data_IF_968515100021
#
_entry.id   IF_968515100021
#
_cell.length_a   1.000
_cell.length_b   1.000
_cell.length_c   1.000
_cell.angle_alpha   90.00
_cell.angle_beta   90.00
_cell.angle_gamma   90.00
#
_symmetry.space_group_name_H-M   'P 1'
#
loop_
_entity.id
_entity.type
_entity.pdbx_description
1 polymer ?
#
# COMPACT_ATOMS: atom_id res chain seq x y z
N UNK A 1 -25.43 -33.27 12.00
CA UNK A 1 -23.86 -33.03 12.48
C UNK A 1 -23.67 -31.50 11.74
N UNK A 2 -23.37 -30.40 11.99
CA UNK A 2 -23.02 -29.16 12.32
C UNK A 2 -21.58 -29.40 10.89
N UNK A 3 -21.49 -29.12 9.77
CA UNK A 3 -20.25 -29.17 8.69
C UNK A 3 -19.17 -28.75 9.46
N UNK A 4 -19.86 -27.10 9.99
CA UNK A 4 -18.38 -26.84 10.95
C UNK A 4 -17.56 -27.34 12.09
N UNK A 5 -18.34 -28.54 12.45
CA UNK A 5 -17.79 -29.37 13.72
C UNK A 5 -16.85 -30.40 12.97
N UNK A 6 -17.15 -31.01 11.58
CA UNK A 6 -16.64 -31.86 10.92
C UNK A 6 -15.23 -31.50 10.49
N UNK A 7 -15.39 -30.04 10.10
CA UNK A 7 -14.04 -29.38 9.72
C UNK A 7 -12.98 -29.13 10.69
N UNK A 8 -13.77 -28.62 11.87
CA UNK A 8 -12.56 -28.80 13.21
C UNK A 8 -12.29 -30.19 13.87
N UNK A 9 -12.86 -30.90 13.42
CA UNK A 9 -12.65 -32.41 14.03
C UNK A 9 -11.88 -33.13 12.82
N UNK A 10 -10.92 -32.48 11.65
CA UNK A 10 -10.24 -32.96 10.38
C UNK A 10 -8.76 -32.96 11.50
N UNK A 11 -8.06 -33.79 11.88
CA UNK A 11 -6.85 -34.08 12.18
C UNK A 11 -6.06 -33.74 11.19
N UNK A 12 -5.90 -33.12 10.15
CA UNK A 12 -5.52 -32.88 9.58
C UNK A 12 -5.21 -31.76 8.17
N UNK A 13 -4.95 -30.79 7.66
CA UNK A 13 -5.35 -29.63 7.03
C UNK A 13 -4.66 -30.07 5.35
N UNK A 14 -3.41 -31.00 5.90
CA UNK A 14 -3.31 -31.00 4.61
C UNK A 14 -3.72 -31.67 3.27
N UNK A 15 -4.97 -31.95 3.43
CA UNK A 15 -5.37 -32.22 1.56
C UNK A 15 -6.83 -31.00 1.66
N UNK A 16 -6.38 -29.66 2.50
CA UNK A 16 -7.75 -28.74 2.63
C UNK A 16 -7.69 -27.95 1.23
N UNK A 17 -8.58 -27.71 0.42
CA UNK A 17 -8.69 -27.34 -1.02
C UNK A 17 -8.05 -25.56 -0.69
N UNK A 18 -8.27 -25.32 0.30
CA UNK A 18 -7.78 -23.31 0.24
C UNK A 18 -6.03 -23.80 -0.05
N UNK A 19 -5.91 -22.96 -1.07
CA UNK A 19 -4.03 -22.65 -1.47
C UNK A 19 -3.76 -21.11 -1.06
N UNK A 20 -3.27 -20.66 0.22
CA UNK A 20 -3.01 -20.02 1.39
C UNK A 20 -2.17 -18.99 0.38
N UNK A 21 -2.05 -17.64 0.03
CA UNK A 21 -1.67 -16.85 -0.78
C UNK A 21 -0.26 -16.68 0.43
N UNK A 22 0.67 -16.50 -0.09
CA UNK A 22 2.69 -15.85 -0.06
C UNK A 22 2.37 -17.01 1.45
N UNK A 23 2.33 -18.06 1.40
CA UNK A 23 2.66 -19.20 2.68
C UNK A 23 2.77 -20.32 1.94
N UNK A 24 3.91 -21.09 2.64
CA UNK A 24 4.46 -22.49 2.71
C UNK A 24 3.81 -23.28 3.14
N UNK A 25 2.54 -23.13 2.19
CA UNK A 25 1.20 -24.35 2.53
C UNK A 25 1.38 -25.82 3.10
N UNK A 26 2.58 -26.80 2.46
CA UNK A 26 2.94 -27.85 3.15
C UNK A 26 3.45 -27.42 4.71
N UNK A 27 3.90 -27.05 5.07
CA UNK A 27 4.10 -26.40 6.04
C UNK A 27 3.35 -25.87 7.05
N UNK A 28 2.54 -24.72 7.12
CA UNK A 28 1.35 -24.52 7.20
C UNK A 28 0.22 -25.30 8.06
N UNK A 29 -0.31 -26.23 6.63
CA UNK A 29 -1.03 -27.39 6.75
C UNK A 29 -0.74 -28.56 7.81
N UNK A 30 0.94 -28.69 8.18
CA UNK A 30 1.26 -29.84 9.31
C UNK A 30 0.79 -29.10 10.59
N UNK A 31 1.36 -27.73 10.69
CA UNK A 31 1.29 -27.13 12.04
C UNK A 31 0.28 -25.57 11.55
N UNK A 32 -1.09 -25.54 11.58
CA UNK A 32 -1.54 -24.82 11.63
C UNK A 32 -2.43 -23.80 12.77
N UNK A 33 -1.93 -22.52 12.35
CA UNK A 33 -2.15 -21.47 12.95
C UNK A 33 -3.07 -20.62 12.84
N UNK A 34 -4.31 -21.26 13.57
CA UNK A 34 -5.54 -20.45 13.12
C UNK A 34 -6.37 -19.38 13.97
N UNK A 35 -6.68 -18.43 13.36
CA UNK A 35 -7.67 -17.19 14.22
C UNK A 35 -9.22 -17.65 13.80
N UNK A 36 -9.60 -17.48 15.35
CA UNK A 36 -11.22 -18.20 15.19
C UNK A 36 -12.22 -16.83 15.87
N UNK A 37 -11.30 -15.88 16.69
CA UNK A 37 -12.52 -14.48 16.68
C UNK A 37 -11.31 -13.41 16.74
N UNK A 38 -11.49 -12.11 16.60
CA UNK A 38 -11.39 -10.66 16.69
C UNK A 38 -11.79 -9.85 17.24
N UNK A 39 -11.75 -8.65 17.94
CA UNK A 39 -11.68 -7.92 18.46
C UNK A 39 -11.06 -6.80 19.09
N UNK A 40 -10.70 -5.48 19.27
CA UNK A 40 -9.90 -4.54 19.67
C UNK A 40 -8.82 -4.70 19.03
N UNK A 41 -7.32 -4.89 19.57
CA UNK A 41 -6.10 -5.35 19.53
C UNK A 41 -5.86 -6.68 19.52
N UNK A 42 -6.58 -7.74 19.41
CA UNK A 42 -6.61 -9.35 19.86
C UNK A 42 -7.31 -9.82 19.07
N UNK A 43 -6.98 -11.20 18.17
CA UNK A 43 -7.11 -12.30 17.69
C UNK A 43 -7.27 -13.58 19.20
N UNK A 44 -8.25 -14.62 18.51
CA UNK A 44 -8.00 -15.91 19.53
C UNK A 44 -7.82 -16.81 18.65
N UNK A 45 -7.49 -18.12 19.40
CA UNK A 45 -7.11 -18.57 18.26
C UNK A 45 -8.33 -19.91 18.54
N UNK A 46 -8.81 -20.93 17.96
CA UNK A 46 -9.92 -21.75 18.05
C UNK A 46 -9.99 -23.01 19.74
N UNK A 47 -8.64 -22.92 20.22
CA UNK A 47 -8.49 -23.45 21.71
C UNK A 47 -8.63 -22.15 23.16
N UNK A 48 -9.13 -20.77 22.53
CA UNK A 48 -9.29 -19.86 23.04
C UNK A 48 -7.80 -18.89 23.54
N UNK A 49 -6.95 -19.37 23.42
CA UNK A 49 -6.02 -18.57 23.64
C UNK A 49 -5.50 -17.13 22.58
N UNK A 50 -5.30 -16.02 23.64
CA UNK A 50 -5.39 -14.38 22.97
C UNK A 50 -3.87 -14.28 22.58
N UNK A 51 -3.93 -13.87 21.24
CA UNK A 51 -3.04 -12.84 20.38
C UNK A 51 -3.37 -12.00 20.26
N UNK A 52 -1.86 -11.40 20.63
CA UNK A 52 -1.82 -9.78 19.90
C UNK A 52 -1.81 -9.16 18.87
N UNK A 53 -2.62 -8.66 18.20
CA UNK A 53 -2.20 -8.21 16.85
C UNK A 53 -1.59 -6.77 16.56
N UNK A 54 -0.10 -7.49 16.78
CA UNK A 54 0.95 -6.14 15.94
C UNK A 54 1.16 -5.93 15.15
N UNK A 55 0.13 -6.06 14.68
CA UNK A 55 0.70 -5.59 12.98
C UNK A 55 -0.71 -4.78 12.50
N UNK A 56 -1.59 -4.68 12.86
CA UNK A 56 -3.03 -4.48 12.54
C UNK A 56 -3.17 -5.24 11.18
N UNK A 57 -3.37 -6.88 11.51
CA UNK A 57 -3.72 -7.63 10.54
C UNK A 57 -2.34 -7.29 9.65
N UNK A 58 -2.48 -7.04 8.35
CA UNK A 58 -1.46 -6.69 7.53
C UNK A 58 -1.84 -5.10 6.82
N UNK A 59 -0.88 -4.19 8.01
CA UNK A 59 -1.41 -2.70 7.90
C UNK A 59 -2.46 -2.43 7.34
N UNK A 60 -3.80 -2.87 8.26
CA UNK A 60 -5.05 -2.70 7.58
C UNK A 60 -5.94 -2.39 8.37
N UNK A 61 -5.87 -2.65 9.85
CA UNK A 61 -6.81 -2.90 10.87
C UNK A 61 -6.55 -1.47 11.85
N UNK A 62 -6.57 -0.28 11.54
CA UNK A 62 -6.34 0.81 12.13
C UNK A 62 -7.06 1.56 13.38
N UNK A 63 -7.74 0.93 13.21
CA UNK A 63 -9.30 1.12 13.93
C UNK A 63 -9.41 0.04 15.46
N UNK A 64 -8.78 -1.10 14.86
CA UNK A 64 -8.62 -2.49 15.80
C UNK A 64 -10.39 -2.99 15.07
N UNK A 65 -10.45 -3.73 15.90
CA UNK A 65 -11.34 -5.04 14.88
C UNK A 65 -12.53 -4.94 15.33
N UNK A 66 -13.22 -5.51 14.96
CA UNK A 66 -14.77 -5.73 14.97
C UNK A 66 -15.01 -4.30 15.76
N UNK A 67 -15.27 -3.08 15.45
CA UNK A 67 -16.29 -2.35 15.23
C UNK A 67 -17.38 -2.00 15.52
N UNK A 68 -17.89 -1.79 16.51
CA UNK A 68 -19.35 -1.65 16.43
C UNK A 68 -19.81 -0.90 15.39
N UNK A 69 -19.58 0.25 14.70
CA UNK A 69 -20.07 1.45 14.00
C UNK A 69 -19.90 0.50 12.89
N UNK A 70 -18.62 -0.02 12.38
CA UNK A 70 -18.77 -0.52 11.29
C UNK A 70 -19.26 -1.65 10.66
N UNK A 71 -19.38 -2.67 11.81
CA UNK A 71 -20.42 -3.96 11.92
C UNK A 71 -21.91 -3.48 11.60
N UNK A 72 -22.53 -2.56 12.42
CA UNK A 72 -23.49 -2.34 12.29
C UNK A 72 -23.65 -1.17 11.15
N UNK A 73 -22.88 -0.72 10.27
CA UNK A 73 -23.43 0.10 9.16
C UNK A 73 -22.99 -1.22 7.63
N UNK A 74 -22.51 -1.60 7.94
CA UNK A 74 -22.27 -3.24 6.79
C UNK A 74 -23.55 -4.07 7.34
N UNK A 75 -24.31 -4.61 8.47
CA UNK A 75 -24.81 -5.34 8.81
C UNK A 75 -26.60 -4.29 8.14
N UNK A 76 -26.79 -3.28 8.04
CA UNK A 76 -27.45 -2.17 7.54
C UNK A 76 -27.42 -2.30 6.00
N UNK A 77 -26.54 -2.30 5.46
CA UNK A 77 -26.68 -1.87 4.17
C UNK A 77 -26.75 -3.35 3.17
N UNK A 78 -26.22 -4.59 3.71
CA UNK A 78 -26.26 -5.49 3.29
C UNK A 78 -27.89 -6.28 3.40
N UNK A 79 -28.72 -5.97 4.38
CA UNK A 79 -30.01 -5.83 4.92
C UNK A 79 -30.96 -5.27 3.54
N UNK A 80 -30.68 -3.89 3.13
CA UNK A 80 -31.12 -2.91 2.35
C UNK A 80 -30.73 -3.11 1.00
N UNK A 81 -29.40 -3.11 0.41
CA UNK A 81 -29.02 -4.04 -1.13
C UNK A 81 -27.66 -3.91 -0.74
N UNK A 82 -27.38 -5.19 -0.85
CA UNK A 82 -26.28 -6.07 -1.11
C UNK A 82 -25.31 -5.98 -1.84
N UNK A 83 -26.09 -5.61 -3.43
CA UNK A 83 -25.03 -4.63 -4.85
C UNK A 83 -25.77 -3.60 -5.11
N UNK A 84 -25.32 -3.18 -6.53
CA UNK A 84 -25.77 -2.24 -7.38
C UNK A 84 -24.51 -2.03 -8.44
N UNK A 85 -25.11 -2.40 -9.71
CA UNK A 85 -24.02 -2.02 -10.45
C UNK A 85 -24.05 -0.65 -10.90
N UNK A 86 -22.30 -0.32 -10.70
CA UNK A 86 -21.75 1.11 -11.25
C UNK A 86 -21.59 1.68 -12.63
N UNK A 87 -22.11 0.68 -13.41
CA UNK A 87 -21.63 1.30 -15.04
C UNK A 87 -23.00 1.38 -15.56
N UNK A 88 -22.72 2.68 -15.70
CA UNK A 88 -24.15 4.06 -15.65
C UNK A 88 -25.45 3.78 -15.40
N UNK A 89 -25.16 3.15 -13.78
CA UNK A 89 -25.79 3.48 -12.89
C UNK A 89 -25.43 3.69 -11.47
N UNK A 90 -26.04 3.98 -10.81
CA UNK A 90 -25.58 4.25 -9.28
C UNK A 90 -26.23 3.72 -8.20
N UNK A 91 -25.71 4.32 -7.20
CA UNK A 91 -26.67 4.37 -5.50
C UNK A 91 -26.25 5.27 -4.72
N UNK A 92 -27.13 6.00 -3.66
CA UNK A 92 -26.54 6.82 -3.05
C UNK A 92 -25.32 7.08 -1.89
N UNK A 93 -24.75 6.19 -1.50
CA UNK A 93 -23.68 5.28 -0.44
C UNK A 93 -22.43 5.78 -1.01
N UNK A 94 -22.77 5.23 -2.14
CA UNK A 94 -21.07 5.46 -3.18
C UNK A 94 -20.84 7.02 -3.05
N UNK A 95 -22.05 7.54 -3.80
CA UNK A 95 -21.24 9.18 -3.74
C UNK A 95 -21.31 10.12 -2.50
N UNK A 96 -22.27 9.62 -1.84
CA UNK A 96 -21.58 9.65 -0.10
C UNK A 96 -20.27 9.62 0.81
N UNK A 97 -20.09 8.10 -0.21
CA UNK A 97 -18.63 7.71 0.72
C UNK A 97 -17.53 8.27 -0.40
N UNK A 98 -17.44 9.06 -1.71
CA UNK A 98 -16.64 9.28 -1.93
C UNK A 98 -16.50 10.98 -1.65
N UNK A 99 -17.55 11.80 -1.46
CA UNK A 99 -17.68 13.11 -0.67
C UNK A 99 -17.22 13.21 0.45
N UNK A 100 -17.16 12.29 1.42
CA UNK A 100 -16.64 12.16 2.73
C UNK A 100 -15.03 12.28 2.46
N UNK A 101 -14.56 10.85 1.56
CA UNK A 101 -13.32 10.77 1.41
C UNK A 101 -12.55 12.03 0.90
N UNK A 102 -13.33 12.82 -0.20
CA UNK A 102 -12.98 14.06 -0.32
C UNK A 102 -12.72 15.09 0.54
N UNK A 103 -13.07 15.08 1.50
CA UNK A 103 -13.78 16.15 3.04
C UNK A 103 -12.04 16.02 3.49
N UNK A 104 -11.46 14.77 3.31
CA UNK A 104 -10.12 14.46 3.84
C UNK A 104 -9.00 14.25 3.54
N UNK A 105 -9.24 14.39 2.09
CA UNK A 105 -8.24 14.50 0.98
C UNK A 105 -7.57 15.72 1.03
N UNK A 106 -6.33 16.03 0.20
CA UNK A 106 -5.42 17.09 0.29
C UNK A 106 -6.44 18.30 -0.58
N UNK A 107 -6.38 19.42 -0.75
CA UNK A 107 -6.90 20.35 -1.39
C UNK A 107 -6.76 19.98 -2.93
N UNK A 108 -7.66 19.79 -3.71
CA UNK A 108 -7.64 19.70 -5.17
C UNK A 108 -7.60 18.10 -5.39
N UNK A 109 -8.62 17.57 -4.77
CA UNK A 109 -8.72 15.64 -4.90
C UNK A 109 -9.48 15.59 -4.19
N UNK A 110 -10.81 16.35 -5.28
CA UNK A 110 -12.37 15.87 -5.04
C UNK A 110 -12.50 14.73 -5.91
N UNK A 111 -11.77 13.90 -6.73
CA UNK A 111 -12.39 13.26 -7.29
C UNK A 111 -11.92 11.57 -7.04
N UNK A 112 -12.38 10.26 -6.70
CA UNK A 112 -12.21 9.44 -6.25
C UNK A 112 -12.95 7.79 -7.19
N UNK A 113 -11.83 7.55 -7.84
CA UNK A 113 -12.04 6.15 -8.78
C UNK A 113 -11.83 4.81 -7.75
N UNK A 114 -12.97 4.25 -7.15
CA UNK A 114 -13.00 3.09 -6.20
C UNK A 114 -12.50 1.69 -7.70
N UNK A 115 -12.36 0.74 -6.54
CA UNK A 115 -11.37 -0.14 -6.82
C UNK A 115 -11.99 -1.23 -5.78
N UNK A 116 -11.60 -2.46 -5.29
CA UNK A 116 -11.46 -4.14 -4.86
C UNK A 116 -10.22 -4.59 -4.30
N UNK A 117 -9.29 -3.63 -3.90
CA UNK A 117 -8.04 -3.51 -3.55
C UNK A 117 -6.83 -3.14 -3.83
N UNK A 118 -6.20 -2.57 -2.89
CA UNK A 118 -4.43 -1.68 -3.39
C UNK A 118 -3.83 -2.57 -4.79
N UNK A 119 -3.31 -3.59 -4.87
CA UNK A 119 -3.55 -3.92 -6.34
C UNK A 119 -4.05 -3.51 -7.43
N UNK A 120 -5.53 -3.12 -6.92
CA UNK A 120 -6.33 -2.58 -8.58
C UNK A 120 -6.07 -1.33 -8.02
N UNK A 121 -6.07 -0.63 -6.74
CA UNK A 121 -5.68 0.50 -7.23
C UNK A 121 -3.93 1.18 -7.78
N UNK A 122 -2.98 0.59 -7.18
CA UNK A 122 -2.16 0.56 -8.21
C UNK A 122 -1.90 0.19 -9.55
N UNK A 123 -2.63 -0.32 -10.16
CA UNK A 123 -3.01 -0.52 -11.95
C UNK A 123 -3.51 0.63 -12.34
N UNK A 124 -4.85 0.31 -11.89
CA UNK A 124 -5.86 1.91 -11.96
C UNK A 124 -4.99 3.37 -12.27
N UNK A 125 -4.50 3.59 -11.16
CA UNK A 125 -3.83 4.91 -11.22
C UNK A 125 -2.49 5.33 -12.52
N UNK A 126 -1.67 3.29 -12.72
CA UNK A 126 -1.04 3.38 -13.59
C UNK A 126 -1.65 3.56 -15.35
N UNK A 127 -3.22 2.95 -15.14
CA UNK A 127 -4.10 3.54 -16.62
C UNK A 127 -4.04 4.83 -16.95
N UNK A 128 -5.01 5.64 -15.41
CA UNK A 128 -5.43 6.76 -15.30
C UNK A 128 -4.00 7.93 -15.93
N UNK A 129 -3.32 7.99 -15.06
CA UNK A 129 -1.51 8.27 -15.73
C UNK A 129 -1.56 8.08 -17.50
N UNK A 130 -1.78 7.25 -18.13
CA UNK A 130 -1.31 6.49 -19.60
C UNK A 130 -2.69 7.48 -20.48
N UNK A 131 -3.94 7.01 -19.94
CA UNK A 131 -5.23 7.68 -20.50
C UNK A 131 -4.91 9.18 -20.46
N UNK A 132 -4.64 9.71 -19.12
CA UNK A 132 -4.45 11.28 -19.27
C UNK A 132 -3.54 12.08 -20.01
N UNK A 133 -2.31 11.46 -20.39
CA UNK A 133 -1.40 11.63 -21.34
C UNK A 133 -1.84 11.53 -22.91
N UNK A 134 -2.70 10.34 -23.10
CA UNK A 134 -3.19 10.18 -24.61
C UNK A 134 -4.20 11.24 -24.29
N UNK A 135 -5.34 11.25 -23.70
CA UNK A 135 -6.60 12.67 -23.75
C UNK A 135 -5.69 14.35 -24.32
N UNK A 136 -4.88 14.15 -23.54
CA UNK A 136 -4.20 15.33 -23.82
C UNK A 136 -3.24 15.42 -25.06
N UNK A 137 -3.06 14.09 -26.16
CA UNK A 137 -2.45 14.39 -27.30
C UNK A 137 -0.93 13.91 -27.28
N UNK A 138 -0.51 13.57 -25.87
CA UNK A 138 0.85 13.05 -25.30
C UNK A 138 0.95 11.71 -25.42
N UNK A 139 0.22 10.94 -26.30
CA UNK A 139 0.31 8.94 -26.59
C UNK A 139 1.93 8.49 -26.32
N UNK A 140 2.97 9.51 -26.64
CA UNK A 140 4.06 8.86 -26.84
C UNK A 140 4.57 9.07 -25.20
N UNK A 141 3.65 9.42 -24.14
CA UNK A 141 4.15 8.97 -22.98
C UNK A 141 3.40 7.58 -22.65
N UNK A 142 4.38 6.32 -22.56
CA UNK A 142 4.05 4.74 -22.03
C UNK A 142 4.84 4.89 -21.28
N UNK A 143 6.07 4.79 -20.91
CA UNK A 143 7.03 4.51 -19.79
C UNK A 143 6.35 4.95 -18.43
N UNK A 144 6.81 4.14 -17.66
CA UNK A 144 6.23 3.71 -16.03
C UNK A 144 7.48 3.58 -15.26
N UNK A 145 7.76 4.29 -14.21
CA UNK A 145 8.89 4.31 -13.62
C UNK A 145 8.24 4.19 -12.20
N UNK A 146 9.17 2.83 -11.81
CA UNK A 146 8.81 2.25 -10.61
C UNK A 146 10.02 2.62 -9.37
N UNK A 147 10.61 1.93 -7.88
CA UNK A 147 11.49 2.35 -7.21
C UNK A 147 11.84 0.98 -6.84
N UNK A 148 13.07 0.50 -6.88
CA UNK A 148 13.58 -0.55 -6.14
C UNK A 148 13.22 -0.32 -5.32
N UNK A 149 12.77 -2.11 -4.18
CA UNK A 149 12.36 -2.36 -2.74
C UNK A 149 10.68 -1.98 -2.63
N UNK A 150 10.19 -1.11 -4.01
CA UNK A 150 8.44 -0.64 -3.96
C UNK A 150 7.78 -2.01 -3.92
N UNK A 151 6.63 -1.89 -3.41
CA UNK A 151 5.63 -2.76 -3.40
C UNK A 151 4.43 -1.97 -3.62
N UNK A 152 3.81 -2.25 -5.01
CA UNK A 152 2.58 -1.84 -5.38
C UNK A 152 1.63 -2.81 -5.76
N UNK A 153 1.66 -4.03 -5.19
CA UNK A 153 0.49 -4.90 -5.35
C UNK A 153 1.30 -6.14 -6.11
N UNK A 154 0.24 -6.74 -6.99
CA UNK A 154 0.55 -8.32 -7.41
C UNK A 154 -0.33 -8.50 -8.85
N UNK A 155 -1.04 -7.70 -8.96
CA UNK A 155 -1.06 -7.36 -10.32
C UNK A 155 0.22 -7.45 -11.19
N UNK A 156 -0.31 -7.40 -12.69
CA UNK A 156 1.12 -7.10 -13.56
C UNK A 156 1.64 -6.02 -13.90
N UNK A 157 0.90 -4.87 -13.48
CA UNK A 157 1.39 -3.82 -13.64
C UNK A 157 2.15 -3.19 -12.16
N UNK A 158 1.30 -2.93 -10.63
CA UNK A 158 1.84 -2.91 -9.81
C UNK A 158 3.04 -3.36 -9.88
N UNK A 159 3.30 -5.06 -9.84
CA UNK A 159 4.16 -5.93 -9.72
C UNK A 159 5.17 -5.60 -10.87
N UNK A 160 4.84 -4.52 -12.14
CA UNK A 160 6.06 -4.31 -12.58
C UNK A 160 6.52 -3.29 -12.35
N UNK A 161 5.96 -2.29 -11.96
CA UNK A 161 7.06 -1.04 -11.47
C UNK A 161 7.43 -1.39 -9.63
N UNK A 162 6.95 -2.48 -8.97
CA UNK A 162 7.33 -3.02 -7.97
C UNK A 162 8.63 -3.57 -8.02
N UNK A 163 9.30 -3.00 -6.90
CA UNK A 163 11.32 -3.59 -6.78
C UNK A 163 11.62 -4.51 -6.32
N UNK A 164 10.26 -5.28 -5.84
CA UNK A 164 10.44 -6.59 -4.88
C UNK A 164 10.65 -7.86 -5.80
N UNK A 165 12.18 -7.97 -5.95
CA UNK A 165 12.68 -9.57 -6.65
C UNK A 165 11.56 -10.59 -6.24
N UNK A 166 11.16 -10.91 -5.27
CA UNK A 166 10.72 -12.13 -5.12
C UNK A 166 9.15 -12.53 -5.29
N UNK A 167 8.76 -11.01 -5.62
CA UNK A 167 7.54 -11.22 -6.05
C UNK A 167 7.34 -10.98 -7.61
N UNK A 168 8.23 -11.13 -8.41
CA UNK A 168 8.40 -10.77 -9.90
C UNK A 168 9.27 -12.35 -10.36
N UNK A 169 10.02 -12.81 -9.71
CA UNK A 169 10.76 -13.45 -10.38
C UNK A 169 9.93 -14.41 -10.70
N UNK A 170 9.26 -15.19 -11.05
CA UNK A 170 8.56 -16.44 -11.38
C UNK A 170 7.55 -15.86 -12.67
N UNK A 171 7.40 -14.72 -12.62
CA UNK A 171 6.11 -14.09 -13.61
C UNK A 171 6.58 -13.78 -14.64
N UNK A 172 7.75 -13.45 -15.33
CA UNK A 172 8.43 -13.56 -16.14
C UNK A 172 8.71 -11.54 -16.13
N UNK A 173 9.06 -11.11 -17.09
CA UNK A 173 9.17 -9.96 -17.43
C UNK A 173 8.40 -8.58 -17.05
N UNK A 174 6.74 -9.18 -16.88
CA UNK A 174 5.39 -8.15 -17.26
C UNK A 174 5.56 -6.66 -17.68
N UNK A 175 5.08 -5.77 -17.41
CA UNK A 175 4.67 -4.84 -18.47
C UNK A 175 5.77 -4.17 -19.07
N UNK A 176 5.79 -3.94 -20.24
CA UNK A 176 6.67 -3.33 -21.36
C UNK A 176 7.09 -1.82 -20.95
N UNK A 177 8.34 -1.12 -21.19
CA UNK A 177 8.67 0.63 -20.95
C UNK A 177 8.59 0.64 -19.07
N UNK A 178 8.86 -0.42 -18.05
CA UNK A 178 9.37 -0.36 -17.18
C UNK A 178 10.35 0.30 -16.49
N UNK A 179 10.88 0.78 -16.13
CA UNK A 179 12.14 1.49 -14.75
C UNK A 179 12.35 1.62 -13.71
N UNK A 180 13.43 1.33 -13.05
CA UNK A 180 13.44 2.00 -11.61
C UNK A 180 14.49 2.87 -11.11
N UNK A 181 14.03 3.63 -10.41
CA UNK A 181 14.92 4.27 -9.57
C UNK A 181 15.65 3.45 -8.19
N UNK A 182 16.74 3.86 -8.03
CA UNK A 182 17.11 3.38 -6.58
C UNK A 182 16.59 3.53 -5.31
N UNK A 183 16.51 2.40 -4.58
CA UNK A 183 16.02 2.52 -3.45
C UNK A 183 16.25 3.60 -2.31
N UNK A 184 15.81 3.87 -1.13
CA UNK A 184 16.67 5.14 -0.27
C UNK A 184 17.16 4.50 0.77
N UNK A 185 17.18 3.68 1.09
CA UNK A 185 17.65 2.53 2.20
C UNK A 185 19.18 2.83 2.02
N UNK A 186 20.39 4.01 2.95
CA UNK A 186 21.37 4.16 3.43
C UNK A 186 21.76 3.65 5.09
N UNK A 187 22.16 2.56 5.27
CA UNK A 187 22.16 2.11 6.22
C UNK A 187 23.34 2.48 6.55
N UNK A 188 24.84 2.28 5.89
CA UNK A 188 25.74 3.29 6.11
C UNK A 188 26.24 5.21 6.90
N UNK A 189 25.06 5.31 6.38
CA UNK A 189 24.75 6.89 6.65
C UNK A 189 23.83 7.18 7.39
N UNK A 190 22.53 6.46 7.74
CA UNK A 190 21.47 6.36 8.34
C UNK A 190 20.92 5.84 8.87
N UNK A 191 21.74 4.69 9.90
CA UNK A 191 21.41 3.96 11.15
C UNK A 191 20.84 4.52 12.09
N UNK A 192 20.11 3.98 12.39
CA UNK A 192 19.61 4.23 13.80
C UNK A 192 18.59 5.62 13.61
N UNK A 193 18.31 6.30 12.36
CA UNK A 193 17.45 7.67 11.94
C UNK A 193 16.17 7.52 12.83
N UNK A 194 16.05 8.64 13.46
CA UNK A 194 14.73 8.79 13.83
C UNK A 194 13.82 9.99 12.84
N UNK A 195 12.31 9.59 12.82
CA UNK A 195 11.83 9.98 11.63
C UNK A 195 12.46 10.06 10.41
N UNK A 196 12.42 11.10 9.34
CA UNK A 196 13.53 11.24 7.83
C UNK A 196 14.93 11.37 8.03
N UNK A 197 15.07 10.25 7.61
CA UNK A 197 16.59 10.31 7.57
C UNK A 197 17.79 11.50 6.97
N UNK A 198 18.82 12.33 7.38
CA UNK A 198 19.17 13.53 7.09
C UNK A 198 20.39 13.12 4.96
N UNK A 199 20.32 12.06 4.97
CA UNK A 199 20.85 12.10 3.82
C UNK A 199 20.43 11.46 2.53
N UNK A 200 20.36 11.29 1.57
CA UNK A 200 19.69 11.19 0.47
C UNK A 200 18.59 11.18 -0.15
N UNK A 201 18.55 12.79 -0.23
CA UNK A 201 17.93 13.52 -0.97
C UNK A 201 18.28 13.47 -2.47
N UNK A 202 19.45 13.05 -3.08
CA UNK A 202 20.25 13.32 -4.20
C UNK A 202 19.81 11.75 -5.04
N UNK A 203 19.09 10.70 -4.10
CA UNK A 203 18.71 9.56 -5.02
C UNK A 203 17.59 10.06 -5.76
N UNK A 204 16.62 10.89 -5.49
CA UNK A 204 16.04 11.59 -6.05
C UNK A 204 16.04 11.91 -7.84
N UNK A 205 17.63 11.92 -8.18
CA UNK A 205 18.55 12.88 -9.44
C UNK A 205 18.39 11.28 -10.21
N UNK A 206 18.38 10.42 -9.56
CA UNK A 206 18.10 9.19 -10.67
C UNK A 206 17.19 9.03 -11.57
N UNK A 207 15.92 9.83 -11.34
CA UNK A 207 14.99 10.27 -12.43
C UNK A 207 15.34 11.28 -13.73
N UNK A 208 16.64 11.97 -12.82
CA UNK A 208 16.82 12.78 -14.16
C UNK A 208 17.62 12.18 -14.93
N UNK A 209 18.21 10.82 -14.25
CA UNK A 209 19.36 10.03 -14.87
C UNK A 209 18.81 9.55 -16.30
N UNK A 210 17.05 8.96 -16.00
CA UNK A 210 16.39 8.48 -16.49
C UNK A 210 15.65 9.23 -17.42
N UNK A 211 15.26 10.57 -17.84
CA UNK A 211 15.07 10.87 -18.56
C UNK A 211 15.94 11.42 -19.60
N UNK A 212 17.16 11.61 -19.20
CA UNK A 212 18.42 11.33 -19.97
C UNK A 212 18.30 10.28 -21.48
N UNK A 213 18.02 9.39 -20.43
CA UNK A 213 18.03 8.07 -21.20
C UNK A 213 17.10 7.64 -22.10
N UNK A 214 15.92 7.63 -21.60
CA UNK A 214 15.21 7.50 -22.47
C UNK A 214 14.15 8.76 -23.05
N UNK A 215 14.26 10.49 -22.90
CA UNK A 215 13.49 11.27 -23.29
C UNK A 215 12.48 11.26 -22.60
N UNK A 216 12.30 12.26 -21.54
CA UNK A 216 11.22 12.63 -21.01
C UNK A 216 9.88 12.77 -21.14
N UNK A 217 9.51 13.20 -22.82
CA UNK A 217 8.41 13.07 -23.53
C UNK A 217 8.28 11.70 -23.55
N UNK A 218 8.67 10.75 -23.19
CA UNK A 218 8.37 9.29 -23.28
C UNK A 218 7.57 8.84 -21.65
N UNK A 219 7.96 9.55 -20.83
CA UNK A 219 8.18 9.17 -19.22
C UNK A 219 6.61 9.96 -19.24
N UNK A 220 5.60 8.45 -18.71
CA UNK A 220 3.68 8.99 -18.00
C UNK A 220 4.45 9.07 -16.72
N UNK A 221 4.54 8.33 -15.63
CA UNK A 221 4.35 8.64 -14.38
C UNK A 221 5.31 7.69 -14.34
N UNK A 222 5.71 8.64 -12.40
CA UNK A 222 6.43 7.99 -11.43
C UNK A 222 5.88 7.65 -10.29
N UNK A 223 5.86 6.04 -9.79
CA UNK A 223 5.17 5.66 -8.69
C UNK A 223 5.83 5.69 -7.65
N UNK A 224 5.49 5.96 -6.43
CA UNK A 224 6.61 5.75 -5.38
C UNK A 224 5.12 4.91 -4.20
N UNK A 225 5.84 4.65 -3.10
CA UNK A 225 5.51 4.54 -1.24
C UNK A 225 5.84 5.79 -0.89
N UNK A 226 5.71 6.62 0.24
CA UNK A 226 5.87 7.52 0.58
C UNK A 226 6.86 7.08 1.70
N UNK A 227 6.37 5.84 2.39
CA UNK A 227 7.05 5.60 3.31
C UNK A 227 7.14 4.07 2.50
N UNK A 228 8.62 3.27 2.06
CA UNK A 228 8.28 1.63 1.57
C UNK A 228 7.97 0.92 2.91
N UNK A 229 6.80 0.48 3.04
CA UNK A 229 6.24 -0.41 4.36
C UNK A 229 6.84 -1.56 4.32
N UNK A 230 6.45 -2.89 3.03
CA UNK A 230 6.74 -4.17 2.99
C UNK A 230 8.13 -4.35 2.86
N UNK A 231 8.97 -2.67 2.09
CA UNK A 231 10.66 -3.45 1.99
C UNK A 231 11.43 -3.13 3.81
N UNK A 232 10.52 -3.18 4.59
CA UNK A 232 11.04 -2.41 5.86
C UNK A 232 11.48 -1.47 6.54
N UNK A 233 10.14 -0.45 6.34
CA UNK A 233 9.78 0.97 6.58
C UNK A 233 10.95 2.05 5.82
N UNK A 234 11.22 1.84 4.71
CA UNK A 234 11.93 2.33 4.56
C UNK A 234 11.32 4.45 4.35
N UNK A 235 11.53 4.90 5.53
CA UNK A 235 11.47 6.48 5.40
C UNK A 235 12.00 7.01 4.34
N UNK A 236 11.51 8.07 3.66
CA UNK A 236 12.12 8.77 2.61
C UNK A 236 13.10 9.86 3.34
N UNK A 237 14.39 10.19 2.93
CA UNK A 237 15.20 10.87 3.24
C UNK A 237 14.80 12.37 3.27
N UNK A 238 15.23 13.64 4.14
CA UNK A 238 15.03 14.81 4.23
C UNK A 238 15.09 15.51 3.17
N UNK A 239 14.32 16.09 1.89
CA UNK A 239 14.45 16.56 0.28
C UNK A 239 14.25 15.47 -0.73
N UNK A 240 13.94 14.19 -0.19
CA UNK A 240 13.68 12.97 -0.95
C UNK A 240 12.56 13.52 -2.22
N UNK A 241 11.58 13.51 -1.28
CA UNK A 241 9.95 13.55 -1.81
C UNK A 241 9.94 14.71 -2.69
N UNK A 242 10.24 15.92 -1.86
CA UNK A 242 10.53 17.19 -2.67
C UNK A 242 11.02 17.28 -3.95
N UNK A 243 12.28 16.93 -3.87
CA UNK A 243 12.86 16.62 -5.19
C UNK A 243 12.94 16.16 -6.18
N UNK A 244 11.99 14.66 -5.71
CA UNK A 244 11.40 13.94 -7.00
C UNK A 244 9.88 14.74 -7.81
N UNK A 245 9.42 15.22 -7.01
CA UNK A 245 8.05 16.28 -7.28
C UNK A 245 8.86 17.09 -8.01
N UNK A 246 9.61 17.92 -7.98
CA UNK A 246 10.29 19.00 -8.78
C UNK A 246 10.68 18.37 -10.11
N UNK A 247 11.26 17.66 -10.28
CA UNK A 247 11.79 16.52 -11.33
C UNK A 247 10.54 16.11 -12.42
N UNK A 248 9.51 15.71 -11.75
CA UNK A 248 8.36 15.28 -12.08
C UNK A 248 7.94 16.32 -12.86
N UNK A 249 7.42 17.81 -12.14
CA UNK A 249 6.62 18.70 -12.62
C UNK A 249 7.75 19.51 -13.62
N UNK A 250 9.27 19.58 -13.96
CA UNK A 250 10.12 20.33 -14.49
C UNK A 250 9.49 19.43 -16.49
N UNK A 251 9.26 18.08 -16.03
CA UNK A 251 9.49 17.00 -17.37
C UNK A 251 8.20 17.46 -17.66
N UNK A 252 6.91 17.36 -17.05
CA UNK A 252 5.62 16.95 -16.95
C UNK A 252 5.12 15.72 -16.87
N UNK A 253 5.78 14.77 -15.65
CA UNK A 253 5.82 13.67 -15.46
C UNK A 253 5.09 13.77 -14.31
N UNK A 254 4.05 12.74 -14.46
CA UNK A 254 2.95 12.70 -13.11
C UNK A 254 3.39 11.55 -12.45
N UNK A 255 3.31 12.61 -10.85
CA UNK A 255 4.09 11.50 -9.71
C UNK A 255 2.55 10.64 -8.72
N UNK A 256 2.87 9.43 -8.76
CA UNK A 256 1.60 9.04 -8.38
C UNK A 256 2.26 8.59 -6.94
N UNK A 257 1.71 8.79 -5.70
CA UNK A 257 2.03 7.86 -4.33
C UNK A 257 0.72 6.97 -4.09
N UNK A 258 1.67 5.71 -3.47
CA UNK A 258 0.82 4.42 -2.90
C UNK A 258 0.62 4.83 -1.69
N UNK A 259 -0.24 5.37 -1.36
CA UNK A 259 -0.66 5.88 0.27
C UNK A 259 -1.43 4.41 0.74
N UNK A 260 -1.33 3.14 0.21
CA UNK A 260 -2.09 1.72 0.52
C UNK A 260 -1.71 2.15 1.90
N UNK A 261 -0.67 2.02 2.76
CA UNK A 261 0.14 1.86 3.92
C UNK A 261 0.28 2.84 5.01
N UNK A 262 0.21 4.23 4.07
CA UNK A 262 -0.02 5.26 4.70
C UNK A 262 -0.30 6.32 5.00
N UNK A 263 -1.87 6.15 4.25
CA UNK A 263 -3.23 6.78 4.56
C UNK A 263 -3.63 6.44 5.65
N UNK A 264 -4.65 6.86 5.87
CA UNK A 264 -5.90 6.73 7.25
C UNK A 264 -4.98 6.92 8.56
N UNK A 265 -4.45 8.30 8.90
CA UNK A 265 -3.85 8.59 10.16
C UNK A 265 -2.48 8.02 11.04
N UNK A 266 -2.14 7.04 9.66
CA UNK A 266 -1.14 6.37 10.08
C UNK A 266 0.69 6.84 10.62
N UNK A 267 0.67 8.11 9.74
CA UNK A 267 1.67 8.64 10.08
C UNK A 267 1.17 10.12 11.26
N UNK A 268 -0.04 10.25 11.34
CA UNK A 268 -0.80 11.36 12.42
C UNK A 268 -1.39 12.45 11.65
N UNK A 269 -1.37 12.40 9.68
CA UNK A 269 -2.30 12.78 9.32
C UNK A 269 -3.10 12.33 8.36
N UNK A 270 -4.08 12.30 7.87
CA UNK A 270 -5.20 11.82 7.05
C UNK A 270 -4.20 11.04 5.95
N UNK A 271 -3.35 11.41 5.16
CA UNK A 271 -2.47 11.24 4.14
C UNK A 271 -1.01 11.52 4.50
N UNK A 272 -0.25 10.68 3.70
CA UNK A 272 1.73 11.32 3.76
C UNK A 272 1.65 12.15 3.02
N UNK A 273 0.97 12.31 1.90
CA UNK A 273 1.14 13.69 0.93
C UNK A 273 0.89 14.80 1.97
N UNK A 274 0.05 15.34 2.89
CA UNK A 274 -0.27 15.90 3.85
C UNK A 274 0.86 16.26 5.03
N UNK A 275 1.32 14.85 5.25
CA UNK A 275 2.18 14.58 6.64
C UNK A 275 3.49 15.42 6.18
N UNK A 276 4.40 14.80 5.13
CA UNK A 276 5.15 15.41 4.06
C UNK A 276 5.03 16.47 3.27
N UNK A 277 3.91 17.30 3.50
CA UNK A 277 3.62 18.42 2.40
C UNK A 277 3.95 18.69 1.52
N UNK A 278 4.20 17.21 0.48
CA UNK A 278 4.33 17.51 -1.04
C UNK A 278 3.20 16.49 -1.75
N UNK A 279 2.71 16.71 -2.53
CA UNK A 279 1.34 16.86 -3.20
C UNK A 279 1.43 15.90 -4.49
N UNK A 280 1.24 14.84 -4.66
CA UNK A 280 1.15 14.01 -6.20
C UNK A 280 0.03 14.67 -7.05
N UNK A 281 -0.02 13.79 -8.09
CA UNK A 281 -0.72 13.71 -8.90
C UNK A 281 -2.16 12.83 -8.77
N UNK A 282 -1.54 12.06 -8.65
CA UNK A 282 -2.61 11.02 -7.98
C UNK A 282 -2.12 10.09 -6.72
N UNK A 283 -2.87 9.77 -6.02
CA UNK A 283 -2.43 8.81 -4.83
C UNK A 283 -3.68 7.45 -4.89
N UNK A 284 -3.14 6.48 -4.43
CA UNK A 284 -3.73 5.04 -4.26
C UNK A 284 -3.83 4.58 -2.93
N UNK A 285 -4.98 4.43 -2.82
CA UNK A 285 -5.38 3.80 -0.97
C UNK A 285 -6.23 2.72 -0.95
N UNK A 286 -6.16 1.83 0.12
CA UNK A 286 -6.95 0.09 0.63
C UNK A 286 -6.88 0.23 2.19
N UNK A 287 -6.81 -0.83 2.45
CA UNK A 287 -6.60 -0.88 3.80
C UNK A 287 -7.79 -0.32 4.84
N UNK A 288 -6.88 0.32 5.19
CA UNK A 288 -7.43 1.53 6.35
C UNK A 288 -8.86 2.29 5.90
N UNK A 289 -8.90 2.17 4.60
CA UNK A 289 -9.99 2.93 4.23
C UNK A 289 -11.58 1.66 4.30
N UNK A 290 -11.82 0.93 4.53
CA UNK A 290 -12.69 0.54 5.27
C UNK A 290 -11.77 -0.44 6.67
N UNK A 291 -11.17 -0.26 7.13
CA UNK A 291 -10.91 -1.05 8.16
C UNK A 291 -10.51 -2.28 8.02
N UNK A 292 -10.57 -2.74 7.19
CA UNK A 292 -10.34 -4.07 6.70
C UNK A 292 -11.73 -5.20 6.41
N UNK A 293 -12.73 -4.65 7.00
CA UNK A 293 -13.94 -5.32 7.33
C UNK A 293 -14.66 -5.64 5.82
N UNK A 294 -14.63 -4.71 4.87
CA UNK A 294 -14.58 -5.03 3.06
C UNK A 294 -13.90 -4.77 2.94
N UNK A 295 -13.21 -5.92 1.70
CA UNK A 295 -12.05 -5.51 0.69
C UNK A 295 -12.61 -4.30 -0.17
N UNK A 296 -11.94 -3.39 -0.21
CA UNK A 296 -12.12 -1.91 -1.22
C UNK A 296 -10.69 -0.91 -1.24
N UNK A 297 -10.26 -0.23 -2.54
CA UNK A 297 -9.70 0.12 -2.57
C UNK A 297 -10.01 1.80 -3.49
N UNK A 298 -9.22 2.24 -4.15
CA UNK A 298 -9.34 4.18 -4.74
C UNK A 298 -8.23 4.42 -4.88
N UNK A 299 -8.15 5.38 -5.90
CA UNK A 299 -7.54 6.41 -6.79
C UNK A 299 -7.84 7.27 -6.54
N UNK A 300 -7.22 8.29 -5.71
CA UNK A 300 -7.59 9.94 -5.51
C UNK A 300 -6.96 10.56 -6.89
N UNK A 301 -7.64 11.24 -7.70
CA UNK A 301 -7.40 11.77 -9.18
C UNK A 301 -7.41 13.16 -8.74
N UNK A 302 -5.83 13.94 -8.92
CA UNK A 302 -6.35 15.35 -8.74
C UNK A 302 -7.25 16.19 -9.82
N UNK A 303 -8.11 16.94 -9.57
CA UNK A 303 -9.25 17.63 -10.17
C UNK A 303 -8.50 18.20 -11.62
N UNK A 304 -7.52 18.85 -11.70
CA UNK A 304 -6.88 19.09 -13.20
C UNK A 304 -6.72 18.00 -13.76
N UNK A 305 -6.25 16.68 -13.51
CA UNK A 305 -6.52 15.27 -14.25
C UNK A 305 -7.53 14.99 -14.89
N UNK A 306 -8.95 15.14 -13.62
CA UNK A 306 -10.07 14.79 -13.76
C UNK A 306 -10.74 15.62 -15.28
N UNK A 307 -10.50 17.07 -15.26
CA UNK A 307 -10.91 17.66 -16.19
C UNK A 307 -10.77 17.85 -17.13
N UNK A 308 -9.18 17.12 -17.47
CA UNK A 308 -8.25 16.76 -19.23
C UNK A 308 -8.77 15.80 -19.75
N UNK A 309 -10.05 14.60 -18.94
CA UNK A 309 -11.21 13.86 -19.22
C UNK A 309 -12.15 14.72 -20.11
N UNK A 310 -13.04 15.50 -19.40
CA UNK A 310 -14.06 16.26 -19.67
C UNK A 310 -14.17 16.96 -20.45
N UNK A 311 -13.30 17.36 -20.85
CA UNK A 311 -12.50 18.40 -22.62
C UNK A 311 -12.81 17.47 -23.53
N UNK A 312 -13.18 16.00 -23.80
CA UNK A 312 -13.19 15.02 -24.71
C UNK A 312 -14.82 15.60 -25.34
N UNK A 313 -14.95 14.16 -26.69
CA UNK A 313 -16.32 14.44 -26.72
C UNK A 313 -17.31 13.63 -25.91
N UNK A 314 -18.53 13.88 -25.69
CA UNK A 314 -19.66 13.08 -25.32
C UNK A 314 -19.50 11.61 -24.97
N UNK A 315 -19.11 10.93 -24.41
CA UNK A 315 -19.16 9.37 -24.51
C UNK A 315 -18.24 9.19 -22.80
N UNK A 316 -18.08 7.54 -22.59
CA UNK A 316 -16.97 7.24 -21.80
C UNK A 316 -15.74 7.83 -22.02
N UNK A 317 -15.93 9.02 -21.09
CA UNK A 317 -14.60 9.61 -21.02
C UNK A 317 -13.39 8.73 -20.59
N UNK A 318 -13.33 7.49 -19.47
CA UNK A 318 -11.99 6.38 -19.12
C UNK A 318 -13.60 5.18 -19.02
N UNK A 319 -12.78 4.41 -20.39
CA UNK A 319 -13.40 3.14 -20.57
C UNK A 319 -12.21 2.26 -19.50
N UNK A 320 -12.61 2.44 -18.02
CA UNK A 320 -12.26 1.48 -17.29
C UNK A 320 -13.01 1.70 -16.13
N UNK A 321 -12.68 0.09 -15.69
CA UNK A 321 -13.73 0.37 -14.10
C UNK A 321 -13.78 -1.96 -13.79
N UNK A 322 -14.22 -2.12 -12.29
CA UNK A 322 -14.51 -3.09 -12.42
C UNK A 322 -16.03 -3.71 -11.68
N UNK A 323 -16.23 -4.69 -11.85
CA UNK A 323 -17.63 -4.88 -11.53
C UNK A 323 -18.48 -4.42 -10.32
N UNK A 324 -16.97 -4.80 -9.22
CA UNK A 324 -17.59 -4.39 -7.54
C UNK A 324 -17.12 -2.60 -7.51
N UNK A 325 -16.40 -1.86 -8.11
CA UNK A 325 -16.27 -0.48 -7.89
C UNK A 325 -17.43 0.39 -7.59
N UNK A 326 -17.09 0.43 -6.02
CA UNK A 326 -18.27 1.01 -5.52
C UNK A 326 -19.36 0.47 -4.78
N UNK A 327 -18.90 -0.92 -4.86
CA UNK A 327 -19.84 -1.76 -3.64
C UNK A 327 -20.33 -1.26 -2.52
N UNK A 328 -21.84 -1.59 -2.41
CA UNK A 328 -22.62 -0.62 -1.47
C UNK A 328 -22.30 -1.03 -0.14
N UNK A 329 -21.84 -2.03 -0.01
CA UNK A 329 -21.42 -2.54 1.67
C UNK A 329 -20.25 -2.07 1.64
N UNK A 330 -19.25 -2.47 1.05
CA UNK A 330 -17.81 -2.00 1.34
C UNK A 330 -17.89 -0.19 1.28
N UNK A 331 -18.93 0.72 0.46
CA UNK A 331 -19.17 1.95 0.76
C UNK A 331 -19.41 2.28 2.04
N UNK A 332 -20.73 1.49 3.02
CA UNK A 332 -20.86 1.21 4.11
C UNK A 332 -19.76 1.14 5.23
N UNK A 333 -19.20 0.00 4.99
CA UNK A 333 -17.73 -0.23 5.77
C UNK A 333 -17.20 0.55 6.07
N UNK A 334 -16.80 2.03 4.99
CA UNK A 334 -15.67 2.77 4.61
C UNK A 334 -16.55 3.86 5.45
N UNK A 335 -17.92 4.25 5.07
CA UNK A 335 -18.68 5.30 6.23
C UNK A 335 -18.37 5.08 7.41
N UNK A 336 -18.95 3.78 8.26
CA UNK A 336 -19.03 3.36 9.45
C UNK A 336 -17.15 3.63 9.52
N UNK A 337 -16.20 3.57 9.07
CA UNK A 337 -14.61 3.86 9.52
C UNK A 337 -14.03 5.12 9.62
N UNK A 338 -14.94 5.79 8.53
CA UNK A 338 -14.20 7.36 8.68
C UNK A 338 -15.18 7.66 10.33
N UNK A 339 -16.61 7.70 10.48
CA UNK A 339 -17.03 7.97 11.31
C UNK A 339 -16.42 7.29 13.06
N UNK A 340 -15.93 6.21 12.93
CA UNK A 340 -15.07 5.51 13.87
C UNK A 340 -13.36 6.59 14.11
N UNK A 341 -13.44 6.60 13.20
CA UNK A 341 -11.54 7.53 12.89
C UNK A 341 -12.44 9.34 13.51
N UNK A 342 -13.19 9.55 13.20
CA UNK A 342 -13.62 10.96 13.50
C UNK A 342 -13.80 10.72 14.63
N UNK A 343 -15.07 10.15 15.27
CA UNK A 343 -15.01 10.18 17.23
C UNK A 343 -13.98 9.69 18.19
N UNK A 344 -12.98 8.91 17.33
CA UNK A 344 -11.95 8.65 18.22
C UNK A 344 -10.56 9.61 18.00
N UNK A 345 -10.36 10.41 16.72
CA UNK A 345 -9.43 11.38 16.76
C UNK A 345 -8.59 10.62 15.95
N UNK A 346 -8.42 9.58 14.99
CA UNK A 346 -7.62 8.28 15.14
C UNK A 346 -6.74 8.99 13.57
N UNK A 347 -7.28 9.61 12.92
CA UNK A 347 -6.76 10.07 11.75
C UNK A 347 -5.62 10.80 12.19
N UNK A 348 -5.35 11.51 13.48
CA UNK A 348 -4.06 12.58 14.31
C UNK A 348 -3.75 11.96 15.49
N UNK A 349 -3.96 10.83 15.78
CA UNK A 349 -3.76 10.13 16.94
C UNK A 349 -2.29 9.88 16.95
N UNK A 350 -1.77 9.83 15.82
CA UNK A 350 -0.18 9.05 15.92
C UNK A 350 0.62 10.30 15.85
N UNK A 351 0.23 11.46 16.42
CA UNK A 351 1.09 12.91 16.47
C UNK A 351 1.28 12.37 18.52
N UNK A 352 0.72 12.32 19.10
CA UNK A 352 0.59 12.19 20.64
C UNK A 352 1.32 10.91 21.06
N UNK A 353 1.30 10.01 19.71
CA UNK A 353 1.60 8.54 20.16
C UNK A 353 3.15 8.18 19.84
N UNK A 354 3.92 9.16 18.12
CA UNK A 354 4.73 8.63 17.86
C UNK A 354 5.95 9.05 18.53
N UNK A 355 6.34 9.83 19.60
CA UNK A 355 7.34 10.21 20.31
C UNK A 355 7.65 9.18 21.38
N UNK A 356 6.58 8.49 22.05
CA UNK A 356 6.39 7.04 22.64
C UNK A 356 6.98 6.12 22.20
N UNK A 357 6.11 6.07 20.54
CA UNK A 357 6.49 4.64 20.15
C UNK A 357 8.20 4.86 19.70
N UNK A 358 8.64 6.03 19.55
CA UNK A 358 9.89 6.08 18.84
C UNK A 358 10.74 6.18 19.57
N UNK A 359 10.59 6.44 21.33
CA UNK A 359 11.54 6.04 22.12
C UNK A 359 11.41 4.45 22.34
N UNK A 360 10.25 3.84 22.32
CA UNK A 360 10.27 2.61 23.00
C UNK A 360 10.80 1.61 21.82
N UNK A 361 11.03 1.73 20.67
CA UNK A 361 11.64 1.06 19.50
C UNK A 361 13.12 1.63 19.82
N UNK A 362 13.19 2.50 19.70
CA UNK A 362 15.01 2.89 19.62
C UNK A 362 15.82 2.46 21.00
N UNK A 363 15.16 2.14 21.91
CA UNK A 363 15.50 1.91 23.70
C UNK A 363 16.07 0.35 23.07
N UNK A 364 15.94 -0.48 22.01
CA UNK A 364 16.87 -1.71 21.68
C UNK A 364 17.61 -1.37 21.03
N UNK A 365 18.49 -0.14 20.69
CA UNK A 365 19.69 0.17 20.03
C UNK A 365 20.57 -0.86 21.28
N UNK A 366 21.70 -1.15 20.48
CA UNK A 366 22.44 -1.92 21.24
C UNK A 366 22.11 -3.38 21.83
N UNK A 367 21.24 -3.89 21.29
CA UNK A 367 20.64 -5.48 21.17
C UNK A 367 21.66 -6.24 20.39
N UNK A 368 21.78 -6.98 21.06
CA UNK A 368 22.41 -8.00 20.03
C UNK A 368 22.35 -8.79 18.86
N UNK A 369 22.37 -8.17 17.38
CA UNK A 369 21.87 -8.30 16.04
C UNK A 369 20.83 -7.68 15.29
N UNK A 370 20.60 -6.45 16.60
CA UNK A 370 20.01 -4.89 16.31
C UNK A 370 20.93 -3.99 15.22
N UNK A 371 20.96 -4.05 14.12
CA UNK A 371 21.82 -2.85 13.30
C UNK A 371 21.05 -2.12 12.28
N UNK A 372 20.05 -1.95 12.95
CA UNK A 372 19.18 -0.50 12.08
C UNK A 372 17.76 -0.34 13.11
N UNK A 373 17.30 0.53 13.36
CA UNK A 373 16.10 0.86 13.69
C UNK A 373 15.61 2.49 12.87
N UNK A 374 14.04 2.17 12.42
CA UNK A 374 13.61 3.37 11.57
C UNK A 374 11.94 3.34 11.87
N UNK A 375 11.72 4.49 12.26
CA UNK A 375 10.31 5.31 12.54
C UNK A 375 9.64 6.23 11.48
N UNK A 376 8.45 5.96 11.40
CA UNK A 376 8.39 7.56 11.00
C UNK A 376 6.04 7.47 11.69
N UNK A 377 5.76 8.21 12.17
CA UNK A 377 4.55 8.46 13.11
C UNK A 377 4.23 6.47 13.52
N UNK A 378 3.18 5.97 12.97
CA UNK A 378 3.40 4.82 14.29
C UNK A 378 3.45 3.49 13.60
N UNK A 379 4.86 3.86 12.41
CA UNK A 379 5.45 2.36 11.88
C UNK A 379 6.94 2.70 11.94
N UNK A 380 7.51 1.20 12.26
CA UNK A 380 8.50 1.03 12.78
C UNK A 380 9.49 -0.01 12.03
N UNK A 381 10.70 -0.34 12.05
CA UNK A 381 11.59 -1.88 11.47
C UNK A 381 12.25 -1.60 12.42
N UNK A 382 12.71 -2.56 12.83
CA UNK A 382 13.84 -3.69 13.78
C UNK A 382 14.79 -4.04 12.82
N UNK A 383 15.69 -3.84 12.11
CA UNK A 383 16.45 -4.88 11.11
C UNK A 383 17.55 -5.47 11.64
N UNK A 384 17.53 -6.62 11.49
CA UNK A 384 18.40 -7.89 12.44
C UNK A 384 19.66 -8.23 11.36
N UNK A 385 20.46 -8.11 11.87
CA UNK A 385 21.93 -9.14 11.43
C UNK A 385 21.78 -10.66 10.49
N UNK A 386 21.13 -10.54 9.37
CA UNK A 386 21.65 -12.01 8.78
C UNK A 386 21.97 -13.07 9.54
N UNK A 387 21.74 -14.12 10.16
CA UNK A 387 22.20 -15.29 10.55
C UNK A 387 23.07 -15.81 9.25
N UNK A 388 24.02 -16.21 9.91
CA UNK A 388 24.69 -17.30 9.32
C UNK A 388 24.45 -18.00 8.85
N UNK A 389 24.50 -18.34 7.24
CA UNK A 389 23.86 -19.72 6.77
C UNK A 389 22.36 -19.72 5.85
N UNK A 390 21.76 -18.35 6.76
CA UNK A 390 20.69 -17.52 5.98
C UNK A 390 20.38 -17.44 4.39
N UNK A 391 19.12 -17.58 3.62
CA UNK A 391 18.93 -17.63 2.46
C UNK A 391 19.81 -15.94 1.82
N UNK A 392 19.25 -15.27 2.82
CA UNK A 392 19.53 -13.61 2.88
C UNK A 392 20.89 -13.29 2.59
N UNK A 393 21.65 -13.59 3.62
CA UNK A 393 23.03 -13.58 3.85
C UNK A 393 23.90 -14.38 2.96
N UNK A 394 23.47 -15.61 2.83
CA UNK A 394 24.23 -16.33 1.62
C UNK A 394 24.26 -15.61 -0.07
N UNK A 395 22.81 -15.15 0.36
CA UNK A 395 22.83 -14.28 -1.42
C UNK A 395 24.11 -12.95 -1.48
N UNK A 396 23.83 -12.16 -0.12
CA UNK A 396 24.66 -11.21 0.28
C UNK A 396 26.23 -11.45 0.08
N UNK A 397 26.53 -12.43 0.82
CA UNK A 397 28.02 -12.96 0.35
C UNK A 397 28.42 -13.44 -0.35
N UNK A 398 27.97 -13.98 -1.22
CA UNK A 398 28.24 -14.36 -3.04
C UNK A 398 27.72 -13.36 -3.61
N UNK A 399 26.87 -12.21 -3.35
CA UNK A 399 27.04 -10.48 -4.19
C UNK A 399 28.63 -10.27 -3.66
N UNK A 400 29.01 -10.40 -2.63
CA UNK A 400 30.57 -9.57 -2.42
C UNK A 400 31.28 -10.09 -2.63
N UNK A 401 31.72 -11.79 -2.83
CA UNK A 401 32.42 -12.29 -3.34
C UNK A 401 32.39 -12.24 -5.12
N UNK A 402 31.56 -12.01 -5.61
CA UNK A 402 30.99 -12.09 -6.78
C UNK A 402 31.05 -13.75 -7.50
N UNK A 403 30.41 -14.45 -6.69
CA UNK A 403 29.88 -16.04 -6.77
C UNK A 403 28.43 -16.06 -6.96
N UNK A 404 27.95 -16.89 -7.76
CA UNK A 404 26.51 -17.54 -7.81
C UNK A 404 26.41 -18.00 -6.24
N UNK A 405 25.33 -17.31 -5.66
CA UNK A 405 24.66 -18.01 -4.14
C UNK A 405 24.46 -19.33 -4.26
N UNK A 406 24.62 -20.54 -3.71
CA UNK A 406 24.43 -21.98 -3.62
C UNK A 406 23.10 -21.52 -2.44
N UNK A 407 21.92 -22.21 -2.84
CA UNK A 407 20.90 -22.29 -2.01
C UNK A 407 20.53 -23.94 -1.94
N UNK A 408 21.52 -24.47 -1.01
CA UNK A 408 20.74 -25.99 -0.71
C UNK A 408 19.43 -25.92 0.06
N UNK A 409 18.44 -26.46 -1.20
CA UNK A 409 17.13 -26.74 -0.64
C UNK A 409 16.88 -27.22 0.85
N UNK A 410 16.72 -26.14 1.91
CA UNK A 410 15.68 -26.64 2.91
C UNK A 410 13.93 -26.65 3.15
#
# INVERSE_FOLDING_TARGET
MNKRAEFEAKASLEQAAFWMPFTANRQFKKTPRLLARAEGMYYWTPDGRQVLDGTSGLWCVNAGHCRPKIVEAVQRQVATMDFAPTFQMGHPVVFEFAERLAEIAPQGFSKVFFTNSGSESADSALKIALAYHRARGDAGRYRLIGRERGYHGVNFGGMAVGGITANKKVFGPGVAGVDHIRHTHDIERNAFSRGQPKHGAEFADELERLCLLHDPSTIAAVIVEPVAGSAGVLVPPLGYLERLREICTKHGILLIFDEVITGFGRLGKPFASQYFNVMPDLFTVAKGMTNATVPMGAVFVKDSLYEAFMQGPDGIELFHGYTYSGHPVACAAGIGTLETYEDEGLLTRAQSLEKYWEDAAHSLKGTQHVIDIRNCGLVVAIELEPRPGAPGRRAYEAFVKKEKPRFEGD
#
